data_IF_239288400583
#
_entry.id   IF_239288400583
#
_cell.length_a   1.000
_cell.length_b   1.000
_cell.length_c   1.000
_cell.angle_alpha   90.00
_cell.angle_beta   90.00
_cell.angle_gamma   90.00
#
_symmetry.space_group_name_H-M   'P 1'
#
loop_
_entity.id
_entity.type
_entity.pdbx_description
1 polymer ?
#
# COMPACT_ATOMS: atom_id res chain seq x y z
N UNK A 1 -1.91 48.70 -17.38
CA UNK A 1 -1.03 48.10 -16.49
C UNK A 1 -2.06 47.12 -15.81
N UNK A 2 -2.20 46.26 -16.68
CA UNK A 2 -2.84 44.71 -16.18
C UNK A 2 -2.18 43.66 -16.48
N UNK A 3 -0.79 43.63 -15.85
CA UNK A 3 0.30 42.10 -16.12
C UNK A 3 -0.68 41.04 -16.29
N UNK A 4 -1.27 40.49 -17.41
CA UNK A 4 -1.40 39.51 -17.42
C UNK A 4 -0.99 38.70 -16.95
N UNK A 5 -1.60 38.08 -16.21
CA UNK A 5 -0.93 36.47 -14.94
C UNK A 5 -0.87 35.60 -16.41
N UNK A 6 0.33 35.57 -17.04
CA UNK A 6 1.02 34.06 -17.70
C UNK A 6 0.68 33.30 -17.23
N UNK A 7 -0.59 32.63 -16.40
CA UNK A 7 -1.06 31.16 -16.59
C UNK A 7 -0.35 30.36 -16.87
N UNK A 8 1.44 30.37 -17.06
CA UNK A 8 1.56 29.22 -17.50
C UNK A 8 1.11 27.48 -16.86
N UNK A 9 -0.14 26.83 -17.76
CA UNK A 9 -0.71 25.64 -17.58
C UNK A 9 0.45 24.94 -17.53
N UNK A 10 1.32 24.47 -16.26
CA UNK A 10 2.12 23.39 -16.28
C UNK A 10 0.80 22.11 -16.39
N UNK A 11 0.78 21.43 -17.69
CA UNK A 11 -0.46 20.40 -17.95
C UNK A 11 0.85 19.47 -17.48
N UNK A 12 1.82 19.03 -17.05
CA UNK A 12 2.20 17.57 -16.58
C UNK A 12 2.43 18.04 -14.97
N UNK A 13 2.08 19.13 -14.34
CA UNK A 13 2.18 19.01 -12.83
C UNK A 13 0.32 19.13 -12.90
N UNK A 14 -0.08 19.51 -13.46
CA UNK A 14 -1.83 19.08 -13.56
C UNK A 14 -2.10 17.49 -13.45
N UNK A 15 -1.68 16.98 -14.84
CA UNK A 15 -1.82 15.26 -15.01
C UNK A 15 -0.85 14.43 -13.69
N UNK A 16 0.08 15.42 -12.79
CA UNK A 16 1.30 14.30 -11.78
C UNK A 16 0.25 14.40 -10.57
N UNK A 17 -0.95 15.65 -10.77
CA UNK A 17 -1.74 15.90 -9.56
C UNK A 17 -2.87 15.02 -9.58
N UNK A 18 -3.78 14.91 -10.95
CA UNK A 18 -4.79 13.93 -10.99
C UNK A 18 -4.19 12.53 -10.96
N UNK A 19 -3.32 11.99 -11.05
CA UNK A 19 -2.51 10.66 -11.10
C UNK A 19 -2.59 10.32 -9.76
N UNK A 20 -2.28 11.62 -8.66
CA UNK A 20 -1.94 11.20 -7.47
C UNK A 20 -3.82 10.98 -6.53
N UNK A 21 -4.18 11.90 -7.28
CA UNK A 21 -5.66 11.65 -6.66
C UNK A 21 -6.32 10.33 -6.80
N UNK A 22 -6.09 9.80 -7.81
CA UNK A 22 -6.74 8.63 -8.33
C UNK A 22 -5.99 7.39 -7.88
N UNK A 23 -4.96 8.02 -7.08
CA UNK A 23 -4.05 6.59 -6.03
C UNK A 23 -4.48 6.69 -4.84
N UNK A 24 -4.95 8.19 -4.47
CA UNK A 24 -5.40 8.01 -2.97
C UNK A 24 -7.06 7.70 -3.12
N UNK A 25 -7.43 7.81 -3.87
CA UNK A 25 -9.20 6.92 -3.92
C UNK A 25 -8.47 5.28 -3.81
N UNK A 26 -8.00 4.76 -4.21
CA UNK A 26 -7.52 3.70 -4.33
C UNK A 26 -6.99 2.63 -3.12
N UNK A 27 -6.58 3.70 -2.74
CA UNK A 27 -5.62 3.50 -1.64
C UNK A 27 -6.91 3.76 -0.38
N UNK A 28 -7.35 4.50 -0.56
CA UNK A 28 -8.84 4.20 0.30
C UNK A 28 -9.64 3.39 0.58
N UNK A 29 -9.84 2.74 -0.88
CA UNK A 29 -10.78 2.03 -1.25
C UNK A 29 -10.14 0.65 -0.72
N UNK A 30 -8.89 -0.27 -0.80
CA UNK A 30 -7.92 -0.81 -0.28
C UNK A 30 -8.05 -0.79 0.92
N UNK A 31 -7.56 0.00 1.46
CA UNK A 31 -7.78 0.29 3.26
C UNK A 31 -9.12 0.09 3.69
N UNK A 32 -10.01 0.46 3.71
CA UNK A 32 -11.59 -0.08 3.36
C UNK A 32 -11.98 -1.63 3.59
N UNK A 33 -11.11 -2.04 2.59
CA UNK A 33 -11.18 -3.77 1.96
C UNK A 33 -10.09 -4.26 3.02
N UNK A 34 -8.86 -4.19 3.37
CA UNK A 34 -8.46 -4.64 4.33
C UNK A 34 -8.92 -4.67 5.97
N UNK A 35 -9.76 -3.45 6.14
CA UNK A 35 -10.22 -3.31 7.07
C UNK A 35 -11.86 -4.16 7.54
N UNK A 36 -12.31 -4.50 6.50
CA UNK A 36 -13.54 -5.57 6.78
C UNK A 36 -13.18 -6.59 5.80
N UNK A 37 -12.02 -7.26 5.78
CA UNK A 37 -11.57 -8.24 5.69
C UNK A 37 -11.02 -8.74 6.93
N UNK A 38 -10.80 -8.14 8.07
CA UNK A 38 -9.90 -8.33 9.19
C UNK A 38 -8.49 -8.64 8.70
N UNK A 39 -7.93 -7.97 7.73
CA UNK A 39 -6.59 -8.30 7.35
C UNK A 39 -5.64 -7.31 7.65
N UNK A 40 -5.77 -6.26 8.40
CA UNK A 40 -4.51 -5.38 8.96
C UNK A 40 -3.83 -5.54 9.64
N UNK A 41 -3.85 -6.97 10.35
CA UNK A 41 -2.91 -7.86 11.16
C UNK A 41 -1.88 -8.79 10.84
N UNK A 42 -2.18 -9.46 9.60
CA UNK A 42 -1.62 -10.58 8.64
C UNK A 42 -0.58 -10.55 8.47
N UNK A 43 0.29 -9.59 8.67
CA UNK A 43 1.87 -8.69 8.17
C UNK A 43 2.39 -8.82 9.41
N UNK A 44 2.84 -9.70 10.29
CA UNK A 44 3.79 -9.37 11.35
C UNK A 44 4.72 -8.68 11.46
N UNK A 45 5.40 -8.98 10.56
CA UNK A 45 6.89 -8.74 11.29
C UNK A 45 7.04 -6.88 9.71
N UNK A 46 7.99 -6.09 10.45
CA UNK A 46 8.06 -4.70 9.54
C UNK A 46 9.57 -4.92 9.10
N UNK A 47 8.89 -4.94 7.35
CA UNK A 47 10.04 -5.26 6.65
C UNK A 47 9.85 -4.10 5.51
N UNK A 48 10.16 -2.71 5.28
CA UNK A 48 10.41 -1.22 4.67
C UNK A 48 10.57 -1.74 3.04
N UNK A 49 11.41 -2.32 3.13
CA UNK A 49 11.99 -2.83 1.90
C UNK A 49 11.70 -3.94 1.26
N UNK A 50 12.18 -5.18 1.94
CA UNK A 50 11.67 -6.67 1.78
C UNK A 50 10.50 -7.32 1.55
N UNK A 51 9.28 -6.47 2.66
CA UNK A 51 7.84 -6.60 2.46
C UNK A 51 7.51 -5.98 1.41
N UNK A 52 8.29 -6.07 0.41
CA UNK A 52 7.13 -5.33 -0.93
C UNK A 52 7.40 -6.55 -1.61
N UNK A 53 7.70 -7.87 -1.58
CA UNK A 53 7.46 -9.15 -1.73
C UNK A 53 7.17 -10.01 -1.44
N UNK A 54 5.95 -10.61 -1.45
CA UNK A 54 5.03 -11.42 -0.76
C UNK A 54 6.23 -13.02 -0.11
N UNK A 55 5.84 -13.78 0.89
CA UNK A 55 6.73 -14.91 0.48
C UNK A 55 6.33 -15.82 -0.68
N UNK A 56 7.19 -16.40 -1.12
CA UNK A 56 7.98 -16.58 -2.71
C UNK A 56 7.72 -18.40 -2.71
N UNK A 57 7.65 -19.12 -1.31
CA UNK A 57 7.77 -20.57 -1.36
C UNK A 57 7.30 -20.76 0.08
N UNK A 58 7.11 -22.27 -0.04
CA UNK A 58 6.08 -22.72 1.28
C UNK A 58 6.40 -22.45 2.24
N UNK A 59 8.04 -22.59 2.57
CA UNK A 59 8.70 -22.28 4.03
C UNK A 59 8.12 -21.48 4.14
N UNK A 60 8.54 -20.08 4.05
CA UNK A 60 8.29 -18.81 3.93
C UNK A 60 6.98 -18.38 4.18
N UNK A 61 5.75 -19.02 3.59
CA UNK A 61 4.38 -19.05 4.02
C UNK A 61 4.05 -19.53 5.17
N UNK A 62 4.63 -20.78 5.22
CA UNK A 62 4.16 -21.32 6.61
C UNK A 62 5.14 -21.03 7.96
N UNK A 63 6.02 -20.04 7.93
CA UNK A 63 6.50 -19.16 8.82
C UNK A 63 5.92 -17.82 9.34
N UNK A 64 5.40 -17.23 8.24
CA UNK A 64 4.51 -16.57 8.04
C UNK A 64 3.44 -16.61 8.70
N UNK A 65 2.47 -17.67 8.45
CA UNK A 65 1.28 -18.08 9.26
C UNK A 65 1.71 -18.43 10.47
N UNK A 66 2.69 -19.21 10.92
CA UNK A 66 2.70 -19.29 12.76
C UNK A 66 3.01 -18.24 13.10
N UNK A 67 3.41 -17.33 12.78
CA UNK A 67 3.89 -15.61 12.98
C UNK A 67 2.41 -15.26 13.47
N UNK A 68 1.09 -15.45 12.73
CA UNK A 68 0.18 -14.61 12.80
C UNK A 68 -0.56 -15.77 14.03
N UNK A 69 -0.63 -17.34 13.54
CA UNK A 69 -0.78 -17.77 14.78
C UNK A 69 -0.42 -17.65 16.53
N UNK A 70 0.23 -16.63 16.86
CA UNK A 70 0.85 -16.44 18.03
C UNK A 70 0.00 -14.85 18.29
N UNK A 71 -0.74 -14.48 17.68
CA UNK A 71 -1.37 -12.79 17.73
C UNK A 71 -2.69 -13.24 18.41
N UNK A 72 -3.54 -12.53 19.25
CA UNK A 72 -4.75 -12.72 19.78
C UNK A 72 -5.58 -12.85 18.56
N UNK A 73 -5.38 -12.40 17.26
CA UNK A 73 -6.57 -12.29 16.17
C UNK A 73 -6.85 -13.48 15.68
N UNK A 74 -5.56 -14.60 15.54
CA UNK A 74 -5.70 -15.78 15.36
C UNK A 74 -6.28 -16.36 16.29
N UNK A 75 -5.69 -16.77 17.62
CA UNK A 75 -6.85 -17.28 18.74
C UNK A 75 -8.04 -16.66 19.11
N UNK A 76 -8.61 -16.21 18.75
CA UNK A 76 -9.93 -15.82 19.13
C UNK A 76 -10.99 -15.00 18.09
N UNK A 77 -10.29 -14.98 16.87
CA UNK A 77 -11.31 -14.80 15.65
C UNK A 77 -10.88 -15.76 14.88
N UNK A 78 -10.14 -16.33 14.41
CA UNK A 78 -9.42 -17.24 12.67
C UNK A 78 -8.67 -18.24 13.27
N UNK A 79 -8.90 -18.55 14.30
CA UNK A 79 -8.58 -20.01 15.20
C UNK A 79 -8.81 -21.34 14.00
N UNK A 80 -9.72 -21.55 13.20
CA UNK A 80 -10.42 -22.24 12.09
C UNK A 80 -9.40 -22.44 10.84
N UNK A 81 -8.61 -20.75 10.82
CA UNK A 81 -7.79 -20.60 9.56
C UNK A 81 -7.21 -22.11 9.03
N UNK A 82 -7.02 -22.21 7.55
CA UNK A 82 -6.01 -22.68 6.96
C UNK A 82 -5.08 -21.28 6.18
N UNK A 83 -3.93 -22.57 6.02
CA UNK A 83 -2.49 -21.53 5.61
C UNK A 83 -3.47 -20.89 3.75
N UNK A 84 -4.31 -21.46 3.29
CA UNK A 84 -5.69 -20.46 2.16
C UNK A 84 -5.88 -19.11 2.76
N UNK A 85 -6.67 -19.29 3.66
CA UNK A 85 -7.39 -18.68 4.37
C UNK A 85 -6.56 -17.32 4.68
N UNK A 86 -5.74 -17.63 5.39
CA UNK A 86 -4.18 -16.90 5.63
C UNK A 86 -3.54 -16.07 4.69
N UNK A 87 -3.29 -16.96 3.20
CA UNK A 87 -2.75 -16.32 1.94
C UNK A 87 -3.92 -15.13 1.76
N UNK A 88 -5.27 -15.38 1.61
CA UNK A 88 -6.34 -14.12 1.13
C UNK A 88 -5.78 -13.01 2.45
N UNK A 89 -5.82 -13.45 3.67
CA UNK A 89 -6.09 -12.08 4.48
C UNK A 89 -4.47 -11.36 4.27
N UNK A 90 -3.67 -12.14 4.48
CA UNK A 90 -2.19 -11.15 4.04
C UNK A 90 -2.07 -10.84 2.36
N UNK A 91 -2.76 -10.73 1.02
CA UNK A 91 -2.67 -10.50 0.38
C UNK A 91 -3.30 -9.33 0.58
N UNK A 92 -4.15 -8.80 0.57
CA UNK A 92 -5.10 -7.50 0.82
C UNK A 92 -4.13 -6.47 2.05
N UNK A 93 -3.82 -7.18 2.61
CA UNK A 93 -2.77 -6.01 3.80
C UNK A 93 -1.65 -5.84 2.69
N UNK A 94 -0.66 -7.20 2.43
CA UNK A 94 0.28 -6.77 1.12
C UNK A 94 -0.05 -5.89 0.16
N UNK A 95 -1.01 -5.82 -0.19
CA UNK A 95 -1.77 -5.38 -1.85
C UNK A 95 -1.54 -3.49 -1.15
N UNK A 96 -2.07 -3.24 0.06
CA UNK A 96 -2.61 -2.03 0.75
C UNK A 96 -1.19 -1.70 0.91
N UNK A 97 -0.53 -2.16 1.80
CA UNK A 97 1.21 -1.52 1.98
C UNK A 97 1.76 -0.92 0.50
N UNK A 98 1.90 -1.85 -0.14
CA UNK A 98 2.69 -1.89 -1.09
C UNK A 98 1.89 -0.89 -2.13
N UNK A 99 0.79 -0.53 -2.64
CA UNK A 99 0.11 0.55 -2.62
C UNK A 99 0.61 1.85 -2.43
N UNK A 100 0.38 1.95 -1.09
CA UNK A 100 0.80 3.25 -0.22
C UNK A 100 2.13 3.62 -0.26
N UNK A 101 3.07 2.78 -0.51
CA UNK A 101 4.70 2.94 -0.91
C UNK A 101 4.40 3.20 -2.39
N UNK A 102 4.03 2.57 -3.45
CA UNK A 102 4.22 3.34 -4.61
C UNK A 102 3.46 4.79 -4.72
N UNK A 103 2.74 5.22 -4.06
CA UNK A 103 2.10 6.46 -3.95
C UNK A 103 2.93 7.39 -3.08
N UNK A 104 4.03 6.68 -2.25
CA UNK A 104 5.76 7.56 -2.11
C UNK A 104 6.04 7.95 -3.04
N UNK A 105 6.08 6.82 -3.75
CA UNK A 105 7.25 7.11 -5.36
C UNK A 105 6.59 8.16 -6.06
N UNK A 106 5.84 8.11 -6.21
CA UNK A 106 4.77 8.87 -7.49
C UNK A 106 4.80 10.29 -7.25
N UNK A 107 4.76 10.41 -5.79
CA UNK A 107 4.31 12.08 -5.32
C UNK A 107 5.56 12.37 -5.30
N UNK A 108 6.73 11.67 -4.77
CA UNK A 108 8.35 12.63 -4.53
C UNK A 108 9.48 12.51 -5.76
N UNK A 109 9.45 11.75 -6.47
CA UNK A 109 9.99 11.77 -7.80
C UNK A 109 9.46 13.20 -8.52
N UNK A 110 8.15 13.01 -9.14
CA UNK A 110 7.63 13.77 -9.75
C UNK A 110 7.98 15.37 -8.88
N UNK A 111 7.90 15.88 -7.54
CA UNK A 111 8.09 16.64 -6.69
C UNK A 111 9.68 17.34 -6.85
N UNK A 112 10.93 16.45 -6.55
CA UNK A 112 11.83 16.62 -6.97
C UNK A 112 11.97 17.00 -8.17
N UNK A 113 11.90 16.49 -9.58
CA UNK A 113 12.36 16.85 -11.12
C UNK A 113 11.47 18.11 -10.91
N UNK A 114 10.06 18.49 -10.39
CA UNK A 114 9.76 19.60 -10.58
C UNK A 114 10.42 20.60 -10.10
N UNK A 115 10.67 20.62 -8.53
CA UNK A 115 11.41 21.62 -7.86
C UNK A 115 12.79 21.61 -8.30
N UNK A 116 13.75 21.15 -9.34
CA UNK A 116 14.95 21.28 -9.79
C UNK A 116 15.03 21.57 -10.97
N UNK A 117 13.78 21.72 -11.88
CA UNK A 117 13.85 22.40 -13.00
C UNK A 117 12.96 23.52 -13.30
N UNK A 118 13.16 23.96 -12.23
CA UNK A 118 12.39 25.11 -11.58
C UNK A 118 13.37 26.63 -11.92
#
# INVERSE_FOLDING_TARGET
>A
MLDAVSTKRSRPVAIWLLVGVAMIIVQIILGGITRLTDSGLSITEWQPILGTIPPMNETAWNQAFDNYKQIAQYKHLHSYFTLEDFKAIYFWEWLHRVWGRMLGIVFIIPFIIFLVQK
#
